data_IF_514914796906
#
_entry.id   IF_514914796906
#
_cell.length_a   1.000
_cell.length_b   1.000
_cell.length_c   1.000
_cell.angle_alpha   90.00
_cell.angle_beta   90.00
_cell.angle_gamma   90.00
#
_symmetry.space_group_name_H-M   'P 1'
#
loop_
_entity.id
_entity.type
_entity.pdbx_description
1 polymer ?
#
# COMPACT_ATOMS: atom_id res chain seq x y z
N UNK A 1 44.74 41.73 -46.35
CA UNK A 1 44.30 42.18 -47.49
C UNK A 1 43.60 41.58 -48.59
N UNK A 2 42.68 42.06 -48.61
CA UNK A 2 41.85 43.05 -49.56
C UNK A 2 42.19 42.95 -50.76
N UNK A 3 40.95 42.17 -51.76
CA UNK A 3 39.76 43.01 -52.11
C UNK A 3 39.15 42.29 -53.29
N UNK A 4 38.09 42.18 -53.21
CA UNK A 4 37.31 41.76 -54.75
C UNK A 4 36.09 42.73 -54.86
N UNK A 5 36.02 43.18 -56.15
CA UNK A 5 35.80 44.31 -56.23
C UNK A 5 33.60 44.08 -56.97
N UNK A 6 33.48 44.92 -56.41
CA UNK A 6 31.76 45.45 -57.02
C UNK A 6 31.15 44.91 -58.23
N UNK A 7 29.88 45.37 -58.81
CA UNK A 7 28.99 46.05 -57.99
C UNK A 7 27.60 45.97 -58.01
N UNK A 8 26.63 46.60 -57.86
CA UNK A 8 25.50 47.24 -58.23
C UNK A 8 24.02 46.37 -57.73
N UNK A 9 23.40 47.21 -56.78
CA UNK A 9 21.97 48.06 -57.24
C UNK A 9 20.92 47.21 -57.63
N UNK A 10 20.17 46.41 -56.33
CA UNK A 10 18.23 46.10 -57.14
C UNK A 10 17.65 46.60 -55.96
N UNK A 11 16.81 48.10 -55.85
CA UNK A 11 16.14 48.14 -54.79
C UNK A 11 14.31 47.16 -54.89
N UNK A 12 14.14 46.24 -54.66
CA UNK A 12 12.54 46.04 -55.14
C UNK A 12 11.96 45.45 -53.56
N UNK A 13 10.89 46.40 -53.25
CA UNK A 13 9.87 46.59 -52.24
C UNK A 13 9.47 45.51 -52.66
N UNK A 14 8.80 44.24 -51.53
CA UNK A 14 7.73 43.42 -51.67
C UNK A 14 7.44 43.61 -50.49
N UNK A 15 6.18 44.10 -50.34
CA UNK A 15 5.27 44.24 -49.83
C UNK A 15 4.43 42.88 -49.17
N UNK A 16 3.95 41.99 -47.84
CA UNK A 16 2.99 41.62 -47.67
C UNK A 16 3.09 39.89 -48.02
N UNK A 17 3.14 39.16 -46.85
CA UNK A 17 2.36 38.31 -46.67
C UNK A 17 2.82 37.17 -45.18
N UNK A 18 1.94 37.82 -44.08
CA UNK A 18 2.33 37.28 -42.53
C UNK A 18 1.96 35.60 -42.96
N UNK A 19 3.03 34.81 -42.50
CA UNK A 19 3.35 33.16 -42.56
C UNK A 19 2.85 33.00 -40.71
N UNK A 20 1.66 31.59 -40.20
CA UNK A 20 2.26 31.48 -39.26
C UNK A 20 2.89 30.54 -38.85
N UNK A 21 3.94 30.89 -37.63
CA UNK A 21 4.60 29.76 -37.20
C UNK A 21 3.84 28.49 -37.49
N UNK A 22 4.58 27.47 -38.18
CA UNK A 22 4.69 25.92 -37.91
C UNK A 22 5.72 25.59 -37.09
N UNK A 23 5.19 25.46 -35.96
CA UNK A 23 6.04 24.96 -34.48
C UNK A 23 5.35 23.46 -35.36
N UNK A 24 6.13 22.44 -35.74
CA UNK A 24 6.35 20.74 -35.84
C UNK A 24 6.29 20.57 -34.32
N UNK A 25 5.08 20.06 -33.61
CA UNK A 25 4.85 19.33 -32.51
C UNK A 25 6.09 18.10 -33.05
N UNK A 26 6.58 17.73 -32.54
CA UNK A 26 7.35 16.36 -32.67
C UNK A 26 6.13 15.41 -31.43
N UNK A 27 5.18 14.66 -32.19
CA UNK A 27 4.77 13.32 -31.12
C UNK A 27 5.54 12.49 -30.74
N UNK A 28 5.35 12.61 -29.21
CA UNK A 28 6.14 11.63 -28.49
C UNK A 28 4.90 10.79 -28.51
N UNK A 29 5.34 9.93 -29.35
CA UNK A 29 4.39 8.51 -28.84
C UNK A 29 4.49 7.87 -27.48
N UNK A 30 4.28 8.11 -26.51
CA UNK A 30 4.05 7.44 -25.17
C UNK A 30 3.51 6.23 -25.28
N UNK A 31 3.89 5.34 -25.19
CA UNK A 31 3.16 3.61 -25.19
C UNK A 31 2.45 3.60 -23.52
N UNK A 32 0.98 3.56 -24.06
CA UNK A 32 -0.05 3.41 -23.41
C UNK A 32 -0.24 2.21 -22.83
N UNK A 33 0.53 2.05 -21.55
CA UNK A 33 -0.18 0.81 -20.66
C UNK A 33 -1.33 1.18 -20.53
N UNK A 34 -2.46 0.63 -21.01
CA UNK A 34 -3.99 0.69 -20.18
C UNK A 34 -4.39 -1.36 -20.13
N UNK A 35 -3.64 -1.48 -18.40
CA UNK A 35 -4.26 -1.69 -17.84
C UNK A 35 -4.49 -1.91 -16.73
N UNK A 36 -6.33 -1.37 -16.93
CA UNK A 36 -6.43 -0.14 -15.80
C UNK A 36 -6.33 -0.57 -14.14
N UNK A 37 -5.80 0.33 -14.06
CA UNK A 37 -5.24 0.87 -12.54
C UNK A 37 -6.21 0.58 -11.51
N UNK A 38 -6.81 0.27 -10.79
CA UNK A 38 -7.35 0.22 -9.97
C UNK A 38 -7.52 0.81 -8.46
N UNK A 39 -8.52 1.73 -8.21
CA UNK A 39 -7.90 2.76 -7.54
C UNK A 39 -7.82 2.21 -5.96
N UNK A 40 -6.61 2.88 -5.02
CA UNK A 40 -6.71 2.76 -3.59
C UNK A 40 -7.91 1.81 -2.96
N UNK A 41 -9.06 3.04 -3.16
CA UNK A 41 -10.22 2.68 -2.59
C UNK A 41 -11.02 1.24 -3.00
N UNK A 42 -11.12 1.02 -4.31
CA UNK A 42 -11.44 0.08 -4.97
C UNK A 42 -10.77 -1.23 -4.69
N UNK A 43 -9.02 -1.05 -4.52
CA UNK A 43 -8.13 -2.32 -4.14
C UNK A 43 -8.68 -2.68 -2.85
N UNK A 44 -8.46 -1.44 -1.84
CA UNK A 44 -9.28 -1.88 -0.40
C UNK A 44 -10.61 -2.95 -0.43
N UNK A 45 -11.72 -2.29 -0.97
CA UNK A 45 -13.06 -3.27 -1.23
C UNK A 45 -12.93 -4.13 -1.67
N UNK A 46 -12.73 -4.71 -2.86
CA UNK A 46 -11.56 -5.81 -3.20
C UNK A 46 -10.88 -6.80 -1.99
N UNK A 47 -10.01 -6.33 -1.27
CA UNK A 47 -9.39 -7.34 -0.19
C UNK A 47 -10.00 -7.29 0.61
N UNK A 48 -11.23 -6.27 1.66
CA UNK A 48 -11.71 -7.06 2.54
C UNK A 48 -12.77 -7.97 1.82
N UNK A 49 -13.24 -7.77 0.62
CA UNK A 49 -14.54 -9.51 0.54
C UNK A 49 -13.60 -10.32 0.03
N UNK A 50 -12.28 -10.26 -0.12
CA UNK A 50 -11.55 -11.55 -0.36
C UNK A 50 -11.00 -12.38 1.01
N UNK A 51 -10.64 -11.35 2.08
CA UNK A 51 -10.39 -11.96 3.68
C UNK A 51 -11.57 -12.00 3.99
N UNK A 52 -13.00 -11.69 3.85
CA UNK A 52 -14.10 -11.61 4.81
C UNK A 52 -14.32 -13.19 5.70
N UNK A 53 -14.00 -14.04 4.80
CA UNK A 53 -14.66 -15.59 5.37
C UNK A 53 -13.23 -15.67 6.75
N UNK A 54 -12.25 -15.69 6.45
CA UNK A 54 -11.01 -16.09 7.77
C UNK A 54 -11.10 -14.68 8.71
N UNK A 55 -11.46 -13.03 7.78
CA UNK A 55 -11.65 -12.17 8.64
C UNK A 55 -12.85 -12.65 9.89
N UNK A 56 -13.71 -13.28 9.45
CA UNK A 56 -14.71 -13.58 10.44
C UNK A 56 -15.10 -14.77 11.26
N UNK A 57 -13.72 -15.81 11.06
CA UNK A 57 -13.37 -16.76 12.11
C UNK A 57 -12.52 -16.02 12.80
N UNK A 58 -11.51 -15.20 12.84
CA UNK A 58 -10.69 -14.54 13.68
C UNK A 58 -11.34 -13.51 14.89
N UNK A 59 -12.42 -13.01 13.79
CA UNK A 59 -13.01 -12.45 14.89
C UNK A 59 -13.75 -13.45 16.11
N UNK A 60 -14.07 -14.16 15.46
CA UNK A 60 -15.04 -14.88 16.31
C UNK A 60 -14.66 -15.27 17.55
N UNK A 61 -13.09 -16.07 17.36
CA UNK A 61 -12.27 -16.57 18.70
C UNK A 61 -11.31 -15.31 19.06
N UNK A 62 -11.19 -14.11 18.54
CA UNK A 62 -10.80 -12.91 19.23
C UNK A 62 -10.83 -12.78 20.74
N UNK A 63 -12.18 -13.51 21.52
CA UNK A 63 -12.67 -13.01 22.69
C UNK A 63 -11.02 -14.00 23.54
N UNK A 64 -11.54 -15.26 23.22
CA UNK A 64 -10.46 -16.59 23.75
C UNK A 64 -9.54 -15.94 23.66
N UNK A 65 -8.75 -15.44 22.75
CA UNK A 65 -7.66 -15.28 22.48
C UNK A 65 -7.38 -14.19 23.49
N UNK A 66 -7.87 -13.07 23.28
CA UNK A 66 -7.96 -11.89 24.53
C UNK A 66 -7.87 -12.31 25.61
N UNK A 67 -8.63 -13.32 26.25
CA UNK A 67 -8.75 -13.59 27.11
C UNK A 67 -7.45 -14.32 27.81
N UNK A 68 -6.53 -15.13 26.77
CA UNK A 68 -5.75 -16.11 27.39
C UNK A 68 -4.22 -14.91 27.24
N UNK A 69 -4.35 -13.84 26.64
CA UNK A 69 -3.77 -12.28 26.61
C UNK A 69 -3.80 -11.80 27.97
N UNK A 70 -4.74 -11.58 28.30
CA UNK A 70 -5.18 -10.92 30.12
C UNK A 70 -5.03 -11.80 30.96
N UNK A 71 -4.88 -12.82 30.57
CA UNK A 71 -3.99 -14.35 32.07
C UNK A 71 -2.53 -14.13 31.54
N UNK A 72 -2.27 -13.48 31.22
CA UNK A 72 -0.38 -13.58 31.05
C UNK A 72 0.00 -14.81 29.99
N UNK A 73 0.25 -14.76 28.92
CA UNK A 73 1.63 -15.01 27.54
C UNK A 73 2.36 -15.94 28.76
N UNK A 74 3.06 -17.00 27.96
CA UNK A 74 3.83 -17.74 28.69
C UNK A 74 5.45 -17.28 28.09
N UNK A 75 6.20 -17.51 29.05
CA UNK A 75 7.71 -16.71 28.35
C UNK A 75 7.96 -16.86 26.74
N UNK A 76 8.06 -15.54 25.86
CA UNK A 76 8.57 -16.12 24.78
C UNK A 76 7.16 -16.01 23.88
N UNK A 77 6.08 -15.92 23.83
CA UNK A 77 4.66 -15.95 23.83
C UNK A 77 4.56 -14.25 23.06
N UNK A 78 4.74 -14.15 22.02
CA UNK A 78 3.72 -12.53 21.97
C UNK A 78 2.65 -12.78 20.79
N UNK A 79 1.75 -11.57 21.24
CA UNK A 79 0.71 -11.53 20.81
C UNK A 79 0.37 -10.08 19.91
N UNK A 80 -0.06 -10.28 18.61
CA UNK A 80 -0.24 -9.70 17.70
C UNK A 80 -1.20 -9.46 17.34
N UNK A 81 -2.15 -8.12 17.07
CA UNK A 81 -3.34 -8.08 15.92
C UNK A 81 -3.47 -7.43 14.80
N UNK A 82 -3.96 -7.96 13.87
CA UNK A 82 -3.61 -7.09 12.70
C UNK A 82 -4.62 -6.19 12.78
N UNK A 83 -4.54 -4.65 11.70
CA UNK A 83 -5.25 -3.71 11.55
C UNK A 83 -5.28 -2.89 10.56
N UNK A 84 -5.16 -2.19 9.98
CA UNK A 84 -5.14 -0.79 8.34
C UNK A 84 -4.48 0.06 9.25
N UNK A 85 -3.60 0.79 8.06
CA UNK A 85 -3.30 1.98 8.44
C UNK A 85 -3.30 2.71 6.85
N UNK A 86 -3.71 3.65 6.80
CA UNK A 86 -4.15 4.39 5.30
C UNK A 86 -3.19 5.84 5.46
N UNK A 87 -2.59 6.02 4.48
CA UNK A 87 -1.97 7.36 3.85
C UNK A 87 -3.12 8.16 3.55
N UNK A 88 -2.91 9.74 3.74
CA UNK A 88 -3.89 11.03 3.29
C UNK A 88 -4.25 10.52 1.72
N UNK A 89 -3.91 9.86 0.97
CA UNK A 89 -4.19 9.56 -0.42
C UNK A 89 -4.92 8.12 -0.65
N UNK A 90 -5.28 7.61 0.23
CA UNK A 90 -6.37 6.69 0.46
C UNK A 90 -5.69 5.17 0.07
N UNK A 91 -3.92 5.52 -0.19
CA UNK A 91 -3.05 3.88 -0.60
C UNK A 91 -3.40 3.28 1.54
N UNK A 92 -3.28 1.74 1.03
CA UNK A 92 -3.32 1.31 2.68
C UNK A 92 -3.05 0.29 2.82
N UNK A 93 -2.23 -0.14 4.10
CA UNK A 93 -1.74 -1.38 4.36
C UNK A 93 -1.92 -2.35 5.55
N UNK A 94 -1.89 -3.23 5.27
CA UNK A 94 -2.46 -4.05 6.74
C UNK A 94 -0.79 -4.12 7.44
N UNK A 95 -0.76 -4.17 8.93
CA UNK A 95 -0.01 -4.13 9.85
C UNK A 95 -0.22 -5.06 10.66
N UNK A 96 0.65 -5.29 11.32
CA UNK A 96 0.61 -6.55 12.55
C UNK A 96 1.37 -5.60 13.86
N UNK A 97 0.10 -5.41 14.97
CA UNK A 97 0.30 -4.81 15.94
C UNK A 97 0.69 -5.60 16.54
N UNK A 98 2.02 -5.48 17.98
CA UNK A 98 2.33 -6.07 18.99
C UNK A 98 1.81 -5.30 19.78
N UNK A 99 0.76 -6.15 20.63
CA UNK A 99 -0.31 -5.81 21.50
C UNK A 99 1.03 -5.25 22.90
N UNK A 100 0.45 -3.79 23.45
CA UNK A 100 1.18 -3.57 24.73
C UNK A 100 0.35 -3.32 25.76
N UNK A 101 -0.92 -2.92 25.50
CA UNK A 101 -2.38 -2.72 26.74
C UNK A 101 -3.52 -3.20 25.76
N UNK A 102 -4.18 -3.66 26.60
CA UNK A 102 -5.94 -3.83 26.33
C UNK A 102 -6.84 -3.31 27.08
N UNK A 103 -7.50 -2.48 27.10
CA UNK A 103 -8.57 -2.25 27.91
C UNK A 103 -10.05 -1.98 27.19
N UNK A 104 -10.59 -2.58 27.52
CA UNK A 104 -12.49 -2.18 26.66
C UNK A 104 -12.21 -2.56 25.35
N UNK A 105 -12.45 -1.28 24.96
CA UNK A 105 -12.58 -1.35 23.37
C UNK A 105 -11.37 -0.92 22.87
N UNK A 106 -10.23 -0.27 23.50
CA UNK A 106 -9.06 0.51 22.84
C UNK A 106 -8.00 -0.65 23.02
N UNK A 107 -6.77 -0.34 21.95
CA UNK A 107 -5.58 -1.06 22.36
C UNK A 107 -4.79 -0.21 21.53
N UNK A 108 -3.61 -0.33 22.76
CA UNK A 108 -2.49 0.30 22.33
C UNK A 108 -0.97 -0.69 21.91
N UNK A 109 -0.48 -0.48 21.31
CA UNK A 109 0.57 -1.77 20.60
C UNK A 109 1.87 -0.51 19.78
N UNK A 110 2.35 -1.81 19.40
CA UNK A 110 3.86 -1.04 18.42
C UNK A 110 3.43 -2.03 16.98
N UNK A 111 3.82 -1.19 16.01
CA UNK A 111 3.79 -1.87 14.46
C UNK A 111 5.45 -2.77 14.27
N UNK A 112 5.07 -3.98 14.16
CA UNK A 112 5.78 -5.02 14.21
C UNK A 112 6.38 -5.38 12.67
N UNK A 113 5.99 -5.02 12.16
CA UNK A 113 6.33 -5.10 10.53
C UNK A 113 6.94 -3.43 9.63
N UNK A 114 7.57 -3.80 8.46
CA UNK A 114 8.09 -3.02 7.74
C UNK A 114 7.22 -2.55 6.60
N UNK A 115 6.32 -1.36 6.49
CA UNK A 115 5.63 -0.77 5.61
C UNK A 115 6.29 -0.79 4.17
N UNK A 116 5.49 -1.25 3.02
CA UNK A 116 6.38 -1.12 1.93
C UNK A 116 5.23 0.04 1.08
N UNK A 117 4.10 0.53 1.14
CA UNK A 117 3.32 1.41 0.53
C UNK A 117 2.61 2.53 1.01
N UNK A 118 2.54 2.77 2.19
CA UNK A 118 1.95 3.40 3.62
C UNK A 118 3.27 4.06 4.01
N UNK A 119 3.53 5.86 3.66
CA UNK A 119 4.80 6.29 4.28
C UNK A 119 4.55 7.05 5.54
N UNK A 120 3.13 7.33 6.03
CA UNK A 120 2.84 8.11 7.13
C UNK A 120 3.05 7.38 8.76
N UNK A 121 3.42 6.07 8.35
CA UNK A 121 3.41 5.28 9.71
C UNK A 121 5.13 4.16 9.43
N UNK A 122 5.68 3.81 10.50
CA UNK A 122 6.89 3.48 10.48
C UNK A 122 6.83 1.91 11.17
N UNK A 123 7.69 1.07 11.33
CA UNK A 123 8.15 -0.35 12.70
C UNK A 123 8.57 0.61 13.63
N UNK A 124 7.53 -0.21 15.00
CA UNK A 124 7.50 0.60 15.79
C UNK A 124 6.82 1.36 16.58
N UNK A 125 6.73 2.25 15.59
CA UNK A 125 5.62 3.58 15.62
C UNK A 125 4.22 2.73 16.80
N UNK A 126 4.43 3.19 17.94
CA UNK A 126 2.97 3.22 19.02
C UNK A 126 1.64 3.46 18.07
N UNK A 127 0.86 2.87 18.24
CA UNK A 127 -0.34 2.93 17.33
C UNK A 127 -1.65 2.56 18.14
N UNK A 128 -2.34 3.45 18.35
CA UNK A 128 -3.85 3.38 19.16
C UNK A 128 -4.56 2.96 18.06
N UNK A 129 -5.84 2.00 18.57
CA UNK A 129 -6.98 1.33 17.85
C UNK A 129 -8.11 1.21 18.45
N UNK A 130 -9.40 1.08 17.96
CA UNK A 130 -10.19 0.09 18.83
C UNK A 130 -10.38 -1.27 18.26
N UNK A 131 -10.68 -2.31 19.03
CA UNK A 131 -11.18 -3.66 18.80
C UNK A 131 -11.97 -3.51 17.69
N UNK A 132 -12.79 -2.90 16.76
CA UNK A 132 -13.86 -3.19 16.11
C UNK A 132 -12.66 -2.79 14.66
N UNK A 133 -11.47 -2.27 15.01
CA UNK A 133 -10.98 -2.39 13.51
C UNK A 133 -9.26 -3.53 13.23
N UNK A 134 -9.73 -4.50 14.23
CA UNK A 134 -8.99 -5.91 14.26
C UNK A 134 -9.78 -6.15 12.97
N UNK A 135 -8.56 -7.36 12.01
CA UNK A 135 -8.93 -7.49 11.00
C UNK A 135 -8.77 -9.63 11.46
N UNK A 136 -7.58 -9.81 12.24
CA UNK A 136 -7.08 -11.07 12.69
C UNK A 136 -6.58 -10.43 13.81
N UNK A 137 -5.88 -11.98 14.58
CA UNK A 137 -5.06 -12.03 15.56
C UNK A 137 -3.92 -12.94 15.47
N UNK A 138 -3.02 -12.93 16.02
CA UNK A 138 -1.70 -14.14 16.29
C UNK A 138 -1.13 -14.17 17.48
N UNK A 139 -0.96 -15.26 18.08
CA UNK A 139 0.09 -15.57 19.05
C UNK A 139 1.16 -16.65 18.77
N UNK A 140 2.32 -15.49 18.57
CA UNK A 140 3.77 -16.15 18.45
C UNK A 140 4.35 -17.34 19.54
N UNK A 141 4.68 -18.39 19.74
CA UNK A 141 5.23 -19.36 20.19
C UNK A 141 6.31 -19.15 20.36
N UNK A 142 6.85 -19.57 21.63
CA UNK A 142 8.71 -19.42 21.36
C UNK A 142 9.38 -20.19 20.73
N UNK A 143 8.83 -21.36 19.57
CA UNK A 143 9.09 -21.97 18.99
C UNK A 143 8.86 -21.53 17.61
N UNK A 144 8.23 -19.94 17.03
CA UNK A 144 7.95 -19.32 16.15
C UNK A 144 6.26 -19.84 15.90
N UNK A 145 5.91 -21.25 15.82
CA UNK A 145 5.06 -21.74 15.84
C UNK A 145 3.85 -20.64 16.02
N UNK A 146 2.61 -20.63 15.19
CA UNK A 146 1.07 -19.41 14.84
C UNK A 146 0.27 -20.18 15.23
N UNK A 147 -0.70 -19.53 16.95
CA UNK A 147 -1.75 -19.70 17.11
C UNK A 147 -2.66 -18.64 16.07
N UNK A 148 -3.49 -19.20 15.53
CA UNK A 148 -4.38 -18.10 14.76
C UNK A 148 -3.99 -17.60 13.47
N UNK A 149 -3.55 -16.37 13.34
CA UNK A 149 -3.73 -15.68 12.10
C UNK A 149 -4.10 -16.47 10.82
N UNK A 150 -5.27 -16.55 10.92
CA UNK A 150 -6.73 -16.85 9.95
C UNK A 150 -6.64 -16.29 7.99
N UNK A 151 -6.08 -15.22 8.81
CA UNK A 151 -6.24 -13.85 6.86
C UNK A 151 -4.99 -14.43 6.80
N UNK A 152 -3.92 -14.42 7.06
CA UNK A 152 -2.55 -14.51 6.52
C UNK A 152 -2.54 -15.81 6.47
N UNK A 153 -2.91 -16.74 7.08
CA UNK A 153 -2.84 -18.39 6.37
C UNK A 153 -3.39 -18.50 5.32
N UNK A 154 -4.88 -17.71 5.14
CA UNK A 154 -5.47 -17.96 3.79
C UNK A 154 -4.69 -16.91 2.98
N UNK A 155 -3.82 -15.58 3.09
CA UNK A 155 -3.21 -15.35 1.91
C UNK A 155 -1.64 -16.00 1.43
N UNK A 156 -0.95 -16.95 2.37
CA UNK A 156 -0.18 -17.74 2.36
C UNK A 156 -0.50 -18.43 1.39
N UNK A 157 -1.47 -19.04 1.71
CA UNK A 157 -2.34 -20.15 0.00
C UNK A 157 -2.60 -19.78 -1.13
N UNK A 158 -3.11 -18.66 -0.70
CA UNK A 158 -3.49 -17.93 -2.38
C UNK A 158 -2.45 -17.77 -2.61
N UNK A 159 -1.55 -17.20 -2.17
CA UNK A 159 0.14 -16.80 -3.18
C UNK A 159 0.58 -17.81 -3.17
N UNK A 160 0.44 -19.35 -2.98
CA UNK A 160 1.31 -20.37 -3.13
C UNK A 160 0.26 -21.03 -4.48
N UNK A 161 -0.89 -20.87 -4.45
CA UNK A 161 -1.29 -21.39 -5.72
C UNK A 161 -1.36 -20.72 -7.09
N UNK A 162 -1.20 -19.05 -6.80
CA UNK A 162 -1.05 -18.13 -8.05
C UNK A 162 0.13 -18.88 -8.35
N UNK A 163 1.39 -19.25 -7.44
CA UNK A 163 2.41 -19.48 -7.90
C UNK A 163 2.78 -20.64 -8.85
N UNK A 164 1.73 -21.63 -8.52
CA UNK A 164 1.52 -22.59 -9.09
C UNK A 164 0.62 -22.81 -10.09
N UNK A 165 -0.31 -22.07 -11.05
CA UNK A 165 -0.71 -21.70 -12.06
C UNK A 165 0.07 -21.35 -12.74
N UNK A 166 1.20 -20.44 -12.58
CA UNK A 166 2.02 -20.08 -13.57
C UNK A 166 2.99 -21.24 -13.98
#
# INVERSE_FOLDING_TARGET
MLLRHCPHLLLLLCAGLALPAGAQQLAADKPTAETGSVSPQQSMVLFDQLIAKPMKEALRTLPQARKRYQAGLKPGETFYLTTRVIDADGTFEQVFVQVLQWEDAYVQGTIANTLQTVRSYTTGQTLEFTTSAVYDWTIVRADGSEEGNYVGKFLDIQSRLDRLGE
#
